data_IF_455079113843
#
_entry.id   IF_455079113843
#
_cell.length_a   1.000
_cell.length_b   1.000
_cell.length_c   1.000
_cell.angle_alpha   90.00
_cell.angle_beta   90.00
_cell.angle_gamma   90.00
#
_symmetry.space_group_name_H-M   'P 1'
#
loop_
_entity.id
_entity.type
_entity.pdbx_description
1 polymer ?
#
# COMPACT_ATOMS: atom_id res chain seq x y z
N UNK A 1 -32.32 -27.75 11.57
CA UNK A 1 -31.13 -27.99 12.13
C UNK A 1 -30.16 -27.88 10.60
N UNK A 2 -30.45 -28.58 9.41
CA UNK A 2 -30.18 -28.15 8.14
C UNK A 2 -30.40 -26.67 7.60
N UNK A 3 -31.20 -25.51 8.22
CA UNK A 3 -31.86 -24.28 7.57
C UNK A 3 -30.65 -23.58 8.61
N UNK A 4 -30.32 -23.77 9.82
CA UNK A 4 -29.21 -23.29 10.87
C UNK A 4 -28.00 -23.14 10.31
N UNK A 5 -27.35 -24.43 9.78
CA UNK A 5 -26.34 -24.58 9.09
C UNK A 5 -26.11 -23.95 8.08
N UNK A 6 -27.11 -24.15 6.89
CA UNK A 6 -26.69 -23.07 5.80
C UNK A 6 -26.72 -21.86 6.03
N UNK A 7 -27.29 -21.07 7.12
CA UNK A 7 -27.18 -19.94 7.19
C UNK A 7 -25.82 -19.80 7.90
N UNK A 8 -25.33 -20.07 8.51
CA UNK A 8 -24.31 -19.90 9.26
C UNK A 8 -22.84 -20.11 8.71
N UNK A 9 -22.90 -20.97 7.25
CA UNK A 9 -21.91 -21.09 5.79
C UNK A 9 -22.12 -20.03 5.12
N UNK A 10 -23.14 -19.80 4.90
CA UNK A 10 -23.36 -18.52 4.25
C UNK A 10 -23.04 -16.75 4.82
N UNK A 11 -22.94 -17.27 5.91
CA UNK A 11 -22.22 -15.99 6.68
C UNK A 11 -21.37 -15.78 7.27
N UNK A 12 -20.09 -17.26 7.16
CA UNK A 12 -18.81 -17.18 7.02
C UNK A 12 -18.27 -16.82 5.53
N UNK A 13 -18.84 -17.08 4.63
CA UNK A 13 -18.43 -16.92 3.29
C UNK A 13 -18.72 -15.63 2.69
N UNK A 14 -19.31 -15.00 3.72
CA UNK A 14 -19.59 -13.77 3.02
C UNK A 14 -18.27 -12.59 4.02
N UNK A 15 -18.31 -13.25 5.25
CA UNK A 15 -17.27 -12.60 6.22
C UNK A 15 -15.62 -12.89 5.55
N UNK A 16 -15.46 -14.08 5.02
CA UNK A 16 -14.33 -13.78 4.52
C UNK A 16 -13.82 -13.37 3.25
N UNK A 17 -15.02 -13.23 2.45
CA UNK A 17 -15.57 -12.65 1.19
C UNK A 17 -15.28 -10.93 1.17
N UNK A 18 -15.90 -10.39 2.36
CA UNK A 18 -15.35 -8.97 2.34
C UNK A 18 -14.06 -8.94 3.31
N UNK A 19 -13.93 -9.76 4.09
CA UNK A 19 -12.60 -9.50 4.65
C UNK A 19 -11.67 -8.81 3.49
N UNK A 20 -11.21 -10.06 2.38
CA UNK A 20 -10.11 -10.37 1.16
C UNK A 20 -10.52 -8.54 0.54
N UNK A 21 -11.89 -8.19 0.75
CA UNK A 21 -12.22 -7.46 -0.65
C UNK A 21 -11.40 -5.77 0.45
N UNK A 22 -11.52 -6.02 1.67
CA UNK A 22 -11.77 -5.18 2.71
C UNK A 22 -9.94 -5.14 2.86
N UNK A 23 -9.31 -6.10 3.19
CA UNK A 23 -7.74 -6.03 3.14
C UNK A 23 -7.15 -5.52 1.77
N UNK A 24 -7.75 -5.87 0.65
CA UNK A 24 -7.19 -5.74 -1.18
C UNK A 24 -7.48 -3.97 -1.07
N UNK A 25 -8.85 -3.08 -0.72
CA UNK A 25 -8.94 -2.16 -0.67
C UNK A 25 -8.21 -1.26 0.22
N UNK A 26 -7.69 -1.83 1.02
CA UNK A 26 -6.40 -1.05 2.16
C UNK A 26 -5.37 -0.70 1.44
N UNK A 27 -5.00 -1.98 0.92
CA UNK A 27 -3.77 -2.17 0.52
C UNK A 27 -3.73 -0.92 -0.97
N UNK A 28 -4.43 -1.41 -1.89
CA UNK A 28 -4.40 -0.22 -2.87
C UNK A 28 -4.95 1.40 -2.46
N UNK A 29 -5.58 1.42 -1.48
CA UNK A 29 -5.85 2.80 -0.62
C UNK A 29 -4.38 3.61 -0.05
N UNK A 30 -3.52 2.79 0.45
CA UNK A 30 -2.05 2.75 1.32
C UNK A 30 -0.97 3.10 0.26
N UNK A 31 -1.44 2.23 -0.91
CA UNK A 31 -0.28 2.29 -1.83
C UNK A 31 -0.39 3.97 -2.80
N UNK A 32 -2.04 3.73 -3.14
CA UNK A 32 -2.32 5.32 -3.69
C UNK A 32 -1.85 6.57 -3.12
N UNK A 33 -1.92 6.65 -1.96
CA UNK A 33 -1.51 7.45 -1.33
C UNK A 33 0.14 7.74 -0.90
N UNK A 34 0.38 6.48 -0.78
CA UNK A 34 1.90 6.54 -0.80
C UNK A 34 2.99 6.91 -2.52
N UNK A 35 2.03 6.54 -3.67
CA UNK A 35 2.10 7.11 -4.79
C UNK A 35 1.91 8.60 -4.80
N UNK A 36 1.08 9.09 -4.61
CA UNK A 36 0.67 10.78 -4.23
C UNK A 36 1.60 11.19 -3.55
N UNK A 37 1.68 10.87 -2.49
CA UNK A 37 2.47 11.69 -1.43
C UNK A 37 4.06 11.51 -2.12
N UNK A 38 4.75 10.63 -2.47
CA UNK A 38 6.23 10.47 -3.92
C UNK A 38 6.35 11.13 -5.13
N UNK A 39 5.07 11.13 -5.58
CA UNK A 39 4.71 12.05 -6.59
C UNK A 39 5.11 13.65 -6.52
N UNK A 40 3.96 13.96 -5.31
CA UNK A 40 3.78 15.32 -4.80
C UNK A 40 5.29 15.60 -4.44
N UNK A 41 6.35 14.99 -3.75
CA UNK A 41 7.47 15.17 -3.05
C UNK A 41 8.45 15.20 -4.04
N UNK A 42 8.01 14.73 -5.01
CA UNK A 42 9.37 14.84 -6.44
C UNK A 42 9.03 15.61 -7.25
N UNK A 43 7.90 16.38 -7.35
CA UNK A 43 7.37 17.24 -7.88
C UNK A 43 8.11 18.74 -6.92
N UNK A 44 7.69 18.67 -6.08
CA UNK A 44 7.97 19.81 -5.13
C UNK A 44 9.32 19.83 -5.32
N UNK A 45 9.88 18.94 -4.70
CA UNK A 45 11.52 19.33 -4.77
C UNK A 45 12.48 19.81 -6.42
N UNK A 46 11.62 19.16 -7.22
CA UNK A 46 12.14 19.76 -8.76
C UNK A 46 13.11 19.01 -9.18
N UNK A 47 13.19 18.04 -8.50
CA UNK A 47 13.92 16.28 -8.70
C UNK A 47 14.07 15.90 -9.79
N UNK A 48 12.33 16.06 -10.40
CA UNK A 48 11.84 15.22 -11.27
C UNK A 48 12.69 15.96 -13.05
N UNK A 49 13.02 17.13 -13.01
CA UNK A 49 13.69 17.64 -14.25
C UNK A 49 15.67 17.92 -13.64
N UNK A 50 15.97 17.13 -14.61
CA UNK A 50 17.55 16.88 -14.69
C UNK A 50 17.80 18.31 -15.70
N UNK A 51 17.71 19.70 -15.11
CA UNK A 51 18.03 20.85 -15.68
C UNK A 51 19.15 21.38 -16.53
N UNK A 52 20.45 20.64 -15.30
CA UNK A 52 21.88 21.14 -16.13
C UNK A 52 22.97 19.88 -15.33
N UNK A 53 23.00 19.44 -13.96
CA UNK A 53 23.65 19.09 -13.13
C UNK A 53 22.69 17.91 -12.05
N UNK A 54 23.43 16.76 -12.04
CA UNK A 54 22.81 16.27 -10.42
C UNK A 54 23.64 16.83 -9.38
N UNK A 55 22.49 17.40 -9.07
CA UNK A 55 22.83 17.82 -7.84
C UNK A 55 22.64 16.66 -6.19
N UNK A 56 23.74 17.03 -5.28
CA UNK A 56 23.31 16.49 -4.17
C UNK A 56 21.93 16.01 -3.24
N UNK A 57 20.81 17.15 -3.93
CA UNK A 57 19.59 16.60 -3.31
C UNK A 57 19.14 15.49 -4.38
N UNK A 58 19.10 15.20 -5.32
CA UNK A 58 18.42 14.32 -6.49
C UNK A 58 18.72 12.87 -5.76
N UNK A 59 20.17 12.59 -5.50
CA UNK A 59 20.75 11.01 -4.71
C UNK A 59 19.91 10.88 -3.45
N UNK A 60 20.30 12.32 -2.50
CA UNK A 60 19.22 12.08 -1.07
C UNK A 60 17.93 11.55 -1.37
N UNK A 61 16.94 12.19 -2.53
CA UNK A 61 15.45 11.56 -2.99
C UNK A 61 15.35 10.36 -3.16
N UNK A 62 16.91 10.10 -3.88
CA UNK A 62 16.49 8.46 -4.81
C UNK A 62 16.23 7.74 -3.61
N UNK A 63 17.68 7.50 -2.45
CA UNK A 63 17.88 7.26 -1.36
C UNK A 63 16.51 7.28 -0.26
N UNK A 64 15.78 8.35 0.05
CA UNK A 64 14.94 8.09 0.87
C UNK A 64 13.74 7.50 -0.04
N UNK A 65 13.34 7.66 -0.84
CA UNK A 65 12.49 6.94 -1.91
C UNK A 65 12.40 5.81 -2.00
N UNK A 66 13.97 5.40 -2.31
CA UNK A 66 14.02 3.31 -2.15
C UNK A 66 13.44 2.86 -0.42
N UNK A 67 14.30 3.76 0.30
CA UNK A 67 13.95 3.29 1.58
C UNK A 67 12.62 3.38 1.86
N UNK A 68 11.75 4.88 1.51
CA UNK A 68 9.94 4.48 1.86
C UNK A 68 9.69 3.74 0.92
N UNK A 69 9.79 3.37 -0.05
CA UNK A 69 9.37 1.66 -0.80
C UNK A 69 9.64 0.58 -0.31
N UNK A 70 10.70 0.42 0.45
CA UNK A 70 11.38 -1.17 1.28
C UNK A 70 9.91 -1.13 2.36
N UNK A 71 10.26 -0.15 2.78
CA UNK A 71 9.35 0.23 4.13
C UNK A 71 7.99 0.05 4.07
N UNK A 72 7.12 0.75 2.62
CA UNK A 72 6.06 0.46 2.39
C UNK A 72 6.02 -1.30 1.82
N UNK A 73 6.59 -2.20 1.44
CA UNK A 73 6.59 -3.10 1.05
C UNK A 73 6.54 -4.02 2.45
N UNK A 74 7.37 -3.70 3.62
CA UNK A 74 7.43 -4.58 5.24
C UNK A 74 6.12 -4.17 5.32
N UNK A 75 5.45 -2.72 5.25
CA UNK A 75 4.25 -2.45 5.41
C UNK A 75 2.57 -3.67 5.00
N UNK A 76 3.12 -3.43 3.75
CA UNK A 76 2.03 -4.46 2.89
C UNK A 76 2.63 -6.35 3.67
N UNK A 77 3.55 -6.52 3.52
CA UNK A 77 4.01 -7.94 4.17
C UNK A 77 3.51 -8.36 5.55
N UNK A 78 3.49 -7.04 6.51
CA UNK A 78 2.92 -7.47 7.73
C UNK A 78 1.42 -7.51 8.00
N UNK A 79 1.09 -6.26 7.43
CA UNK A 79 -0.23 -6.65 7.39
C UNK A 79 -1.23 -7.32 6.32
N UNK A 80 -0.57 -7.95 5.76
CA UNK A 80 -0.80 -10.09 5.16
C UNK A 80 -0.50 -11.17 5.89
N UNK A 81 0.38 -10.58 7.07
CA UNK A 81 1.25 -11.70 8.14
C UNK A 81 0.32 -11.47 9.30
N UNK A 82 -0.60 -10.75 9.37
CA UNK A 82 -1.44 -10.97 10.22
C UNK A 82 -2.69 -11.90 10.04
N UNK A 83 -2.41 -13.24 10.83
CA UNK A 83 -3.57 -14.02 10.47
C UNK A 83 -5.14 -13.49 10.90
N UNK A 84 -5.89 -13.89 9.61
CA UNK A 84 -7.35 -13.50 10.18
C UNK A 84 -7.84 -14.83 11.32
#
# INVERSE_FOLDING_TARGET
>A
MEVNCKENFMSEMEEDARDLLTRTLMTVSVGALWMLTNVTLGLWFGWFFFANTPTLGNYIFYAFFLISLIAMIRYFIKLWSKPI
#
